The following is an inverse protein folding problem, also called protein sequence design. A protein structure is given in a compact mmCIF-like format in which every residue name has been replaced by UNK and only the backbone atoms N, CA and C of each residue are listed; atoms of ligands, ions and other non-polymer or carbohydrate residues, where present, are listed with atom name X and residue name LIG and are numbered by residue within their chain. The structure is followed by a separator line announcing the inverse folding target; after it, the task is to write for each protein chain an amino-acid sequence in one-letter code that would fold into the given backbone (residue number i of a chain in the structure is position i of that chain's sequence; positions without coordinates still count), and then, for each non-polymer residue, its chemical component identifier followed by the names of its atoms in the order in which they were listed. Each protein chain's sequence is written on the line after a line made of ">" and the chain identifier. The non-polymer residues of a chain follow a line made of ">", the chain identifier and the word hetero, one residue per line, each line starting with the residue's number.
data_IF_366423429492
#
_entry.id   IF_366423429492
#
_cell.length_a   1.000
_cell.length_b   1.000
_cell.length_c   1.000
_cell.angle_alpha   90.00
_cell.angle_beta   90.00
_cell.angle_gamma   90.00
#
_symmetry.space_group_name_H-M   'P 1'
#
loop_
_entity.id
_entity.type
_entity.pdbx_description
1 polymer ?
#
# COMPACT_ATOMS: atom_id res chain seq x y z
N UNK A 1 -12.14 9.12 20.84
CA UNK A 1 -13.19 9.41 20.16
C UNK A 1 -12.77 10.15 18.83
N UNK A 2 -13.02 10.19 17.53
CA UNK A 2 -12.22 10.79 16.63
C UNK A 2 -13.25 12.51 16.90
N UNK A 3 -12.16 13.35 16.34
CA UNK A 3 -13.25 14.80 16.07
C UNK A 3 -13.96 14.32 15.07
N UNK A 4 -15.38 14.25 14.92
CA UNK A 4 -15.82 14.17 13.65
C UNK A 4 -16.35 15.50 13.64
N UNK A 5 -16.47 16.12 12.45
CA UNK A 5 -17.09 17.38 12.07
C UNK A 5 -18.80 17.31 12.62
N UNK A 6 -19.19 18.60 12.61
CA UNK A 6 -20.84 18.41 12.91
C UNK A 6 -21.25 17.75 10.78
N UNK A 7 -20.69 18.40 9.71
CA UNK A 7 -20.89 18.30 8.49
C UNK A 7 -20.25 17.48 8.40
N UNK A 8 -21.01 16.17 7.59
CA UNK A 8 -19.97 14.70 7.41
C UNK A 8 -20.03 14.65 5.89
N UNK A 9 -20.87 15.70 5.03
CA UNK A 9 -21.24 15.29 3.97
C UNK A 9 -20.46 16.26 2.86
N UNK A 10 -20.38 17.14 3.28
CA UNK A 10 -19.32 18.27 2.44
C UNK A 10 -18.28 18.07 2.28
N UNK A 11 -17.57 17.62 0.98
CA UNK A 11 -16.46 17.04 0.18
C UNK A 11 -15.56 18.70 0.64
N UNK A 12 -14.10 18.49 0.28
CA UNK A 12 -13.13 20.12 -0.28
C UNK A 12 -13.29 19.85 -1.27
N UNK A 13 -13.40 21.40 -1.90
CA UNK A 13 -13.78 21.47 -3.32
C UNK A 13 -12.12 22.33 -3.57
N UNK A 14 -11.21 22.71 -3.01
CA UNK A 14 -9.63 23.41 -3.41
C UNK A 14 -8.69 22.29 -3.58
N UNK A 15 -9.41 20.74 -3.95
CA UNK A 15 -7.90 19.52 -3.85
C UNK A 15 -7.60 19.44 -4.85
N UNK A 16 -6.14 19.15 -4.95
CA UNK A 16 -5.14 19.53 -6.06
C UNK A 16 -5.44 18.14 -6.73
N UNK A 17 -5.44 18.19 -8.25
CA UNK A 17 -5.28 17.01 -9.23
C UNK A 17 -3.94 16.30 -9.28
N UNK A 18 -3.15 16.78 -9.02
CA UNK A 18 -1.82 16.32 -8.83
C UNK A 18 -1.26 15.20 -7.63
N UNK A 19 -1.82 13.99 -7.37
CA UNK A 19 -2.37 12.85 -6.75
C UNK A 19 -0.48 12.23 -6.18
N UNK A 20 0.34 12.39 -6.99
CA UNK A 20 2.01 12.58 -6.38
C UNK A 20 2.75 13.20 -5.58
N UNK A 21 2.03 14.76 -6.21
CA UNK A 21 2.84 15.44 -5.48
C UNK A 21 2.27 15.83 -3.77
N UNK A 22 0.87 14.99 -3.60
CA UNK A 22 0.03 14.96 -2.08
C UNK A 22 0.60 14.04 -1.59
N UNK A 23 0.95 12.79 -1.88
CA UNK A 23 1.19 11.38 -1.35
C UNK A 23 1.64 11.42 0.20
N UNK A 24 2.35 12.18 1.05
CA UNK A 24 3.29 12.55 1.73
C UNK A 24 3.70 11.85 1.57
N UNK A 25 4.06 10.61 2.87
CA UNK A 25 5.04 9.25 3.19
C UNK A 25 4.96 8.71 2.05
N UNK A 26 3.90 8.46 1.97
CA UNK A 26 3.55 7.06 0.56
C UNK A 26 4.33 7.69 -0.69
N UNK A 27 4.50 8.89 -1.15
CA UNK A 27 5.36 9.71 -2.06
C UNK A 27 6.85 9.09 -2.22
N UNK A 28 7.74 8.11 -1.22
CA UNK A 28 8.76 7.16 -1.84
C UNK A 28 8.16 5.55 -2.14
N UNK A 29 6.63 6.02 -2.07
CA UNK A 29 6.69 3.79 -2.70
C UNK A 29 6.00 4.22 -4.14
N UNK A 30 5.90 5.59 -4.74
CA UNK A 30 4.98 5.39 -5.57
C UNK A 30 6.42 5.05 -7.26
N UNK A 31 5.91 4.27 -7.57
CA UNK A 31 6.81 3.89 -8.88
C UNK A 31 6.95 2.21 -9.57
N UNK A 32 7.38 1.74 -10.29
CA UNK A 32 7.79 0.19 -10.40
C UNK A 32 9.03 -0.39 -9.48
N UNK A 33 9.20 -1.36 -8.74
CA UNK A 33 10.12 -1.47 -7.97
C UNK A 33 10.35 -3.26 -7.98
N UNK A 34 11.94 -4.20 -7.85
CA UNK A 34 12.05 -4.95 -8.24
C UNK A 34 13.28 -5.50 -6.73
N UNK A 35 13.15 -6.86 -6.82
CA UNK A 35 13.93 -7.11 -5.69
C UNK A 35 13.90 -9.41 -6.04
N UNK A 36 15.27 -9.58 -5.76
CA UNK A 36 15.72 -10.76 -6.52
C UNK A 36 16.21 -11.91 -4.92
N UNK A 37 15.88 -10.86 -3.83
CA UNK A 37 16.78 -11.63 -2.26
C UNK A 37 15.65 -11.59 -0.97
N UNK A 38 14.27 -11.19 -1.39
CA UNK A 38 13.03 -11.59 -0.33
C UNK A 38 13.32 -12.96 0.29
N UNK A 39 13.07 -13.21 0.93
CA UNK A 39 13.11 -13.87 2.89
C UNK A 39 11.61 -14.26 3.29
N UNK A 40 11.25 -15.42 3.06
CA UNK A 40 9.64 -16.27 3.94
C UNK A 40 10.16 -17.29 4.59
N UNK A 41 9.02 -17.01 5.74
CA UNK A 41 9.91 -17.66 7.07
C UNK A 41 8.34 -18.14 7.25
N UNK A 42 8.08 -19.19 6.44
CA UNK A 42 6.10 -19.86 6.09
C UNK A 42 6.52 -21.22 7.24
N UNK A 43 5.48 -21.38 7.79
CA UNK A 43 4.79 -22.81 8.48
C UNK A 43 5.03 -24.03 7.41
N UNK A 44 5.41 -25.03 7.74
CA UNK A 44 5.51 -26.48 7.35
C UNK A 44 5.64 -27.85 8.40
N UNK A 45 4.95 -28.74 7.42
CA UNK A 45 5.08 -30.43 8.76
C UNK A 45 5.69 -29.95 9.48
N UNK A 46 7.28 -30.02 8.98
CA UNK A 46 8.11 -30.53 9.23
C UNK A 46 9.15 -29.65 10.65
N UNK A 47 8.34 -28.37 10.34
CA UNK A 47 9.37 -26.99 11.03
C UNK A 47 9.12 -26.18 9.94
N UNK A 48 9.49 -25.25 10.56
CA UNK A 48 9.30 -23.43 9.26
C UNK A 48 10.20 -23.62 8.92
N UNK A 49 10.17 -23.39 7.82
CA UNK A 49 11.14 -23.23 6.09
C UNK A 49 11.46 -21.75 5.74
N UNK A 50 12.74 -21.99 5.42
CA UNK A 50 13.26 -20.31 5.12
C UNK A 50 12.95 -20.81 3.16
N UNK A 51 12.90 -19.65 2.64
CA UNK A 51 12.70 -19.61 1.16
C UNK A 51 13.10 -18.23 0.50
N UNK A 52 13.81 -18.43 -0.66
CA UNK A 52 14.07 -16.99 -0.92
C UNK A 52 13.17 -16.65 -1.93
N UNK A 53 12.60 -15.47 -2.44
CA UNK A 53 11.48 -15.17 -3.71
C UNK A 53 12.12 -14.01 -4.18
N UNK A 54 11.78 -13.61 -5.38
CA UNK A 54 11.69 -12.72 -6.16
C UNK A 54 10.65 -12.22 -6.75
N UNK A 55 10.29 -10.39 -6.83
CA UNK A 55 9.49 -9.80 -6.07
C UNK A 55 9.86 -8.68 -7.15
N UNK A 56 8.23 -8.17 -7.53
CA UNK A 56 8.00 -7.08 -8.05
C UNK A 56 6.64 -6.19 -7.92
N UNK A 57 6.88 -5.06 -7.84
CA UNK A 57 5.78 -3.77 -7.20
C UNK A 57 5.72 -3.14 -7.91
N UNK A 58 4.63 -2.75 -8.45
CA UNK A 58 3.80 -1.42 -9.08
C UNK A 58 2.94 -0.69 -8.38
N UNK A 59 2.99 0.51 -8.05
CA UNK A 59 3.13 1.28 -7.42
C UNK A 59 2.07 2.61 -8.38
N UNK A 60 1.18 2.55 -8.42
CA UNK A 60 0.30 3.73 -9.52
C UNK A 60 -0.40 4.98 -8.72
N UNK A 61 -0.48 6.05 -8.36
CA UNK A 61 -0.81 7.21 -8.14
C UNK A 61 -2.69 7.21 -8.52
N UNK A 62 -3.44 7.39 -7.42
CA UNK A 62 -5.01 7.41 -8.08
C UNK A 62 -5.22 8.85 -8.08
N UNK A 63 -6.44 9.33 -7.88
CA UNK A 63 -6.66 10.41 -8.26
C UNK A 63 -7.60 10.97 -6.57
N UNK A 64 -7.17 11.58 -6.12
CA UNK A 64 -7.41 12.08 -4.67
C UNK A 64 -9.07 11.64 -4.18
N UNK A 65 -9.49 11.29 -3.37
CA UNK A 65 -10.57 10.33 -2.51
C UNK A 65 -11.29 11.24 -1.46
N UNK A 66 -12.68 11.41 -1.64
CA UNK A 66 -13.12 11.94 -0.49
C UNK A 66 -14.26 10.98 0.12
N UNK A 67 -14.02 11.17 1.65
CA UNK A 67 -15.28 10.62 2.22
C UNK A 67 -16.20 12.20 3.16
N UNK A 68 -17.15 12.46 2.30
CA UNK A 68 -17.36 13.73 3.38
C UNK A 68 -16.01 14.64 2.96
N UNK A 69 -16.15 15.45 4.57
CA UNK A 69 -14.65 15.97 4.91
C UNK A 69 -13.31 15.62 4.97
N UNK A 70 -13.18 13.74 4.66
CA UNK A 70 -12.03 13.74 4.97
C UNK A 70 -11.53 13.46 3.41
N UNK A 71 -10.23 13.50 3.01
CA UNK A 71 -9.43 13.61 1.78
C UNK A 71 -8.01 12.78 2.00
N UNK A 72 -8.52 11.66 1.14
CA UNK A 72 -7.26 10.68 1.15
C UNK A 72 -6.47 10.84 -0.27
N UNK A 73 -4.98 10.80 -0.63
CA UNK A 73 -4.42 10.62 -1.45
C UNK A 73 -3.76 9.41 -1.64
N UNK A 74 -3.21 8.87 -2.39
CA UNK A 74 -3.20 6.51 -2.72
C UNK A 74 -2.80 6.70 -3.64
N UNK A 75 -2.22 5.08 -3.95
CA UNK A 75 -1.67 4.48 -4.46
C UNK A 75 -2.23 3.60 -4.45
N UNK A 76 -2.66 2.98 -5.97
CA UNK A 76 -3.15 1.74 -6.71
C UNK A 76 -1.53 0.75 -6.59
N UNK A 77 -2.07 -0.51 -6.11
CA UNK A 77 -0.61 -1.48 -5.94
C UNK A 77 -0.87 -2.73 -6.68
N UNK A 78 0.40 -3.78 -7.17
CA UNK A 78 0.00 -4.91 -7.52
C UNK A 78 1.44 -5.31 -7.17
N UNK A 79 1.64 -6.20 -6.77
CA UNK A 79 2.82 -7.34 -5.74
C UNK A 79 2.40 -8.54 -6.92
N UNK A 80 3.46 -9.37 -7.30
CA UNK A 80 4.01 -10.11 -8.12
C UNK A 80 4.99 -10.83 -7.59
N UNK A 81 4.67 -12.14 -6.98
CA UNK A 81 6.35 -13.51 -6.05
C UNK A 81 5.78 -14.52 -7.23
N UNK A 82 7.17 -14.67 -7.51
CA UNK A 82 7.73 -16.22 -8.16
C UNK A 82 9.12 -16.61 -7.10
N UNK A 83 9.39 -18.16 -7.56
CA UNK A 83 10.51 -18.22 -6.59
C UNK A 83 11.44 -18.95 -7.40
N UNK A 84 12.91 -18.50 -7.57
CA UNK A 84 13.62 -19.12 -8.70
C UNK A 84 13.65 -20.14 -8.72
N UNK A 85 13.20 -21.24 -7.91
CA UNK A 85 13.14 -23.04 -8.20
C UNK A 85 11.79 -23.13 -9.37
N UNK A 86 10.55 -22.55 -8.99
CA UNK A 86 9.79 -22.58 -9.54
C UNK A 86 9.00 -21.35 -10.34
N UNK A 87 8.39 -21.51 -11.68
CA UNK A 87 7.84 -20.92 -12.80
C UNK A 87 6.44 -19.85 -12.67
N UNK A 88 5.95 -20.58 -11.58
CA UNK A 88 4.35 -20.65 -11.41
C UNK A 88 4.58 -19.22 -10.47
N UNK A 89 3.73 -18.25 -10.53
CA UNK A 89 3.12 -17.45 -9.42
C UNK A 89 3.11 -18.01 -7.86
N UNK A 90 4.09 -17.21 -7.00
CA UNK A 90 4.33 -18.40 -5.84
C UNK A 90 3.27 -17.30 -4.84
N UNK A 91 3.42 -15.70 -5.21
CA UNK A 91 2.05 -14.63 -4.45
C UNK A 91 1.74 -13.53 -5.23
N UNK A 92 0.91 -13.41 -5.23
CA UNK A 92 0.16 -12.14 -5.85
C UNK A 92 -1.25 -11.34 -5.06
N UNK A 93 -0.94 -10.22 -4.92
CA UNK A 93 -1.76 -9.30 -4.26
C UNK A 93 -1.80 -8.22 -4.97
N UNK A 94 -3.23 -7.26 -4.77
CA UNK A 94 -3.43 -6.34 -5.11
C UNK A 94 -3.90 -5.36 -4.26
N UNK A 95 -4.41 -3.99 -4.09
CA UNK A 95 -5.20 -3.27 -3.17
C UNK A 95 -4.30 -1.60 -3.35
N UNK A 96 -4.87 -0.81 -2.47
CA UNK A 96 -4.30 0.79 -2.12
C UNK A 96 -3.40 0.88 -0.95
N UNK A 97 -2.35 2.09 -0.80
CA UNK A 97 -1.91 2.69 -0.11
C UNK A 97 -2.55 4.01 0.14
N UNK A 98 -3.22 4.37 1.27
CA UNK A 98 -4.02 5.65 1.04
C UNK A 98 -3.50 6.47 2.49
N UNK A 99 -3.22 7.46 2.06
CA UNK A 99 -3.11 8.48 3.59
C UNK A 99 -3.89 9.79 3.77
N UNK A 100 -4.28 10.36 4.89
CA UNK A 100 -4.85 11.41 5.01
C UNK A 100 -4.07 12.14 5.95
N UNK A 101 -3.74 13.56 4.84
CA UNK A 101 -2.70 14.46 5.14
C UNK A 101 -3.47 15.00 6.73
N UNK A 102 -4.48 15.57 6.63
CA UNK A 102 -5.42 16.08 8.25
C UNK A 102 -5.22 15.60 9.29
N UNK A 103 -4.97 14.00 9.12
CA UNK A 103 -4.57 13.15 10.43
C UNK A 103 -3.52 12.37 10.92
N UNK A 104 -2.95 12.43 9.38
CA UNK A 104 -1.70 11.64 9.64
C UNK A 104 -2.12 10.18 9.12
N UNK A 105 -3.28 9.67 8.75
CA UNK A 105 -3.44 7.88 9.06
C UNK A 105 -3.06 7.76 7.63
N UNK A 106 -2.54 6.83 7.92
CA UNK A 106 -2.29 5.50 6.72
C UNK A 106 -3.02 4.15 6.84
N UNK A 107 -3.58 4.47 5.61
CA UNK A 107 -4.05 2.79 5.49
C UNK A 107 -3.48 1.79 4.05
N UNK A 108 -3.32 0.62 4.63
CA UNK A 108 -3.20 -0.34 3.51
C UNK A 108 -4.07 -1.29 3.35
N UNK A 109 -5.06 -1.73 2.18
CA UNK A 109 -5.79 -2.40 1.50
C UNK A 109 -4.89 -3.43 1.18
N UNK A 110 -5.20 -5.14 1.21
CA UNK A 110 -4.99 -5.44 0.87
C UNK A 110 -5.64 -6.91 0.63
N UNK A 111 -5.74 -7.51 -0.97
CA UNK A 111 -6.67 -9.15 -1.62
C UNK A 111 -5.39 -9.91 -2.04
N UNK A 112 -5.67 -11.07 -1.62
CA UNK A 112 -4.67 -12.02 -2.26
C UNK A 112 -5.42 -13.42 -2.97
N UNK A 113 -5.04 -14.08 -4.01
CA UNK A 113 -6.20 -14.88 -4.66
C UNK A 113 -6.13 -16.17 -3.84
N UNK A 114 -6.03 -15.79 -2.58
CA UNK A 114 -5.99 -17.35 -1.69
C UNK A 114 -7.77 -17.24 -0.88
N UNK A 115 -8.22 -16.03 -1.13
CA UNK A 115 -9.12 -15.84 -0.33
C UNK A 115 -9.08 -15.44 0.88
N UNK A 116 -8.17 -14.29 0.79
CA UNK A 116 -8.14 -13.23 2.10
C UNK A 116 -8.09 -11.79 1.64
N UNK A 117 -8.71 -11.23 2.66
CA UNK A 117 -8.27 -9.89 2.55
C UNK A 117 -8.22 -8.93 4.07
N UNK A 118 -7.33 -7.98 3.59
CA UNK A 118 -7.83 -6.93 5.13
C UNK A 118 -7.51 -5.49 4.66
N UNK A 119 -7.80 -4.69 5.95
CA UNK A 119 -7.80 -3.26 5.91
C UNK A 119 -6.44 -2.98 7.39
N UNK A 120 -5.52 -2.93 6.64
CA UNK A 120 -4.70 -2.02 7.66
C UNK A 120 -4.63 -1.03 8.18
N UNK A 121 -4.33 -0.13 9.18
CA UNK A 121 -3.95 1.50 9.29
C UNK A 121 -2.14 1.67 10.52
N UNK A 122 -2.39 2.71 10.27
CA UNK A 122 -0.90 3.27 10.97
C UNK A 122 -0.63 4.60 11.22
N UNK A 123 -0.16 5.51 11.16
CA UNK A 123 0.09 6.97 11.51
C UNK A 123 1.68 7.54 10.90
N UNK A 124 1.65 8.47 10.03
CA UNK A 124 2.57 8.94 9.78
C UNK A 124 2.76 10.46 9.64
N UNK A 125 4.02 11.22 9.35
CA UNK A 125 4.01 12.19 8.81
C UNK A 125 4.46 12.58 7.55
N UNK A 126 4.00 13.95 6.89
CA UNK A 126 4.01 13.99 5.69
C UNK A 126 5.71 13.41 5.19
N UNK A 127 6.91 13.61 6.26
CA UNK A 127 8.30 13.18 5.97
C UNK A 127 8.91 12.51 6.87
N UNK A 128 8.22 11.23 7.17
CA UNK A 128 8.57 10.44 7.98
C UNK A 128 9.22 9.15 7.27
N UNK A 129 10.26 8.37 7.62
CA UNK A 129 11.25 7.76 7.24
C UNK A 129 10.83 6.58 7.46
N UNK A 130 10.14 5.94 8.13
CA UNK A 130 9.13 4.57 8.75
C UNK A 130 7.57 4.66 8.51
N UNK A 131 7.13 3.81 8.07
CA UNK A 131 5.55 3.47 8.05
C UNK A 131 5.28 2.38 8.53
N UNK A 132 4.61 2.03 9.36
CA UNK A 132 3.79 0.97 10.16
C UNK A 132 2.69 0.60 10.37
N UNK A 133 1.74 -0.38 9.89
CA UNK A 133 0.04 -0.40 9.78
C UNK A 133 -0.07 -1.77 10.38
N UNK A 134 -0.89 -2.10 10.77
CA UNK A 134 -1.19 -2.95 11.54
C UNK A 134 -2.73 -3.11 11.45
N UNK A 135 -3.42 -4.83 10.99
CA UNK A 135 -4.93 -5.03 10.92
C UNK A 135 -4.59 -5.98 12.20
N UNK A 136 -5.82 -6.24 12.90
CA UNK A 136 -6.77 -7.54 13.71
C UNK A 136 -7.90 -7.90 13.64
N UNK A 137 -7.71 -9.45 13.32
CA UNK A 137 -8.87 -10.31 13.29
C UNK A 137 -10.03 -9.82 14.45
N UNK A 138 -11.84 -9.38 13.55
CA UNK A 138 -12.47 -9.22 14.11
C UNK A 138 -12.32 -7.81 14.41
N UNK A 139 -11.70 -7.03 14.13
CA UNK A 139 -11.63 -5.76 14.04
C UNK A 139 -12.33 -5.03 13.08
N UNK A 140 -13.52 -4.41 13.40
CA UNK A 140 -14.50 -3.89 12.33
C UNK A 140 -14.03 -2.56 11.50
N UNK A 141 -13.24 -1.53 12.19
CA UNK A 141 -12.70 -0.52 11.92
C UNK A 141 -11.01 -0.78 11.06
N UNK A 142 -10.29 -1.79 11.14
CA UNK A 142 -9.31 -2.18 10.82
C UNK A 142 -8.94 -3.70 11.11
N UNK A 143 -9.91 -4.22 10.29
CA UNK A 143 -9.84 -5.64 10.41
C UNK A 143 -9.26 -7.04 9.52
N UNK A 144 -9.75 -8.15 9.50
CA UNK A 144 -8.62 -9.27 8.38
C UNK A 144 -9.96 -10.31 7.92
N UNK A 145 -10.11 -10.84 7.24
CA UNK A 145 -10.90 -11.74 6.83
C UNK A 145 -10.66 -12.76 5.48
N UNK A 146 -11.48 -13.87 6.07
CA UNK A 146 -10.40 -15.16 5.13
C UNK A 146 -11.47 -15.59 4.91
N UNK A 147 -11.68 -16.79 4.09
CA UNK A 147 -12.67 -17.99 3.86
C UNK A 147 -12.64 -19.28 4.82
N UNK A 148 -13.48 -19.85 4.91
CA UNK A 148 -13.80 -20.68 5.91
C UNK A 148 -12.46 -21.84 6.10
N UNK A 149 -11.89 -22.05 5.21
CA UNK A 149 -10.72 -23.09 5.20
C UNK A 149 -9.84 -22.79 5.73
N UNK A 150 -9.57 -21.17 5.62
CA UNK A 150 -8.24 -20.36 6.14
C UNK A 150 -8.87 -20.57 7.25
N UNK A 151 -10.07 -19.99 8.06
CA UNK A 151 -10.31 -19.58 9.50
C UNK A 151 -10.02 -20.72 10.20
N UNK A 152 -10.08 -22.31 9.44
CA UNK A 152 -10.18 -23.17 10.99
C UNK A 152 -8.54 -23.68 10.45
N UNK A 153 -8.04 -23.66 9.24
CA UNK A 153 -6.31 -24.44 9.40
C UNK A 153 -5.98 -23.94 8.99
N UNK A 154 -5.46 -21.84 8.48
CA UNK A 154 -4.20 -21.48 8.54
C UNK A 154 -4.64 -19.95 8.73
N UNK A 155 -5.83 -19.37 10.43
CA UNK A 155 -6.45 -18.67 10.79
C UNK A 155 -5.38 -17.19 10.70
N UNK A 156 -5.65 -16.83 10.20
CA UNK A 156 -4.19 -15.23 10.28
C UNK A 156 -5.08 -13.91 11.65
N UNK A 157 -4.66 -13.88 13.00
CA UNK A 157 -5.09 -13.22 13.62
C UNK A 157 -4.69 -12.11 13.90
N UNK A 158 -3.30 -11.86 13.33
CA UNK A 158 -2.84 -10.30 12.98
C UNK A 158 -1.91 -10.47 12.02
N UNK A 159 -1.88 -8.83 11.57
CA UNK A 159 -0.73 -8.62 10.23
C UNK A 159 -0.29 -6.89 10.98
N UNK A 160 1.17 -7.08 10.93
CA UNK A 160 1.88 -5.81 10.92
C UNK A 160 3.00 -5.90 9.66
N UNK A 161 2.88 -4.39 8.92
CA UNK A 161 4.18 -4.07 8.23
C UNK A 161 4.42 -2.83 8.83
N UNK A 162 6.30 -3.19 8.42
CA UNK A 162 6.86 -2.21 8.96
C UNK A 162 7.62 -1.78 7.32
N UNK A 163 7.73 -0.34 7.04
CA UNK A 163 8.51 0.19 6.08
C UNK A 163 9.47 1.05 6.17
N UNK A 164 10.99 0.88 6.23
CA UNK A 164 11.67 1.87 6.06
C UNK A 164 12.47 2.48 4.46
N UNK A 165 12.39 3.95 4.61
CA UNK A 165 12.79 4.48 3.35
C UNK A 165 14.19 4.16 3.52
N UNK A 166 14.99 4.30 2.67
CA UNK A 166 16.61 4.13 2.74
C UNK A 166 17.19 5.02 2.13
N UNK A 167 18.20 5.82 2.51
CA UNK A 167 18.94 6.57 1.98
C UNK A 167 19.29 6.59 0.46
N UNK A 168 19.47 5.38 -0.31
CA UNK A 168 19.80 5.24 -1.88
C UNK A 168 18.60 5.14 -2.36
N UNK A 169 17.34 5.52 -2.40
CA UNK A 169 15.82 5.82 -2.64
C UNK A 169 15.00 4.23 -2.59
N UNK A 170 16.12 3.18 -1.96
CA UNK A 170 15.10 2.04 -2.08
C UNK A 170 14.38 2.03 -0.73
N UNK A 171 13.47 0.81 -0.15
CA UNK A 171 13.14 0.43 0.63
C UNK A 171 13.07 -0.60 1.34
N UNK A 172 12.85 -1.07 2.54
CA UNK A 172 12.77 -2.13 3.59
C UNK A 172 11.48 -2.40 3.85
N UNK A 173 10.88 -3.61 3.45
CA UNK A 173 9.65 -4.12 4.49
C UNK A 173 10.13 -5.07 5.84
N UNK A 174 9.28 -4.89 6.66
CA UNK A 174 9.43 -6.32 7.32
C UNK A 174 7.58 -6.50 7.58
N UNK A 175 7.04 -7.68 7.36
CA UNK A 175 6.06 -8.22 7.54
C UNK A 175 5.65 -9.40 8.41
N UNK A 176 5.22 -8.97 9.34
CA UNK A 176 4.70 -10.01 10.63
C UNK A 176 3.30 -10.88 10.69
N UNK A 177 3.21 -12.06 10.15
CA UNK A 177 1.47 -12.46 10.69
C UNK A 177 2.11 -13.63 11.39
N UNK A 178 0.89 -12.96 12.22
CA UNK A 178 0.34 -14.34 13.60
C UNK A 178 -0.41 -15.19 13.14
N UNK A 179 -0.56 -16.21 12.66
CA UNK A 179 -1.07 -17.20 12.33
C UNK A 179 -1.19 -18.00 13.42
N UNK A 180 -2.35 -18.98 13.41
CA UNK A 180 -2.99 -20.22 13.95
C UNK A 180 -3.20 -21.25 12.98
N UNK A 181 -1.99 -22.29 13.35
CA UNK A 181 -1.91 -23.34 12.40
C UNK A 181 -2.23 -24.58 13.54
N UNK A 182 -2.99 -25.72 13.15
CA UNK A 182 -3.45 -26.51 13.73
C UNK A 182 -3.16 -26.53 15.03
N UNK A 183 -3.31 -26.07 15.83
CA UNK A 183 -3.38 -25.40 17.44
C UNK A 183 -2.71 -25.02 18.10
N UNK A 184 -1.91 -24.21 17.41
CA UNK A 184 -0.20 -23.52 17.53
C UNK A 184 -0.14 -22.52 16.96
N UNK A 185 0.04 -21.36 17.89
CA UNK A 185 0.89 -20.26 17.14
C UNK A 185 2.23 -19.96 16.25
N UNK A 186 1.57 -19.28 15.19
CA UNK A 186 3.43 -19.61 14.05
C UNK A 186 2.77 -17.97 13.83
N UNK A 187 4.64 -17.36 13.96
CA UNK A 187 4.93 -16.13 13.54
C UNK A 187 5.67 -15.87 12.32
N UNK A 188 4.91 -15.91 11.12
CA UNK A 188 4.99 -16.13 9.32
C UNK A 188 5.80 -14.35 9.50
N UNK A 189 7.00 -14.71 8.78
CA UNK A 189 7.93 -13.17 8.37
C UNK A 189 7.82 -13.10 6.80
N UNK A 190 7.56 -12.05 6.52
CA UNK A 190 8.87 -11.65 4.88
C UNK A 190 9.31 -10.49 4.91
N UNK A 191 10.29 -10.66 4.25
CA UNK A 191 11.15 -8.98 4.40
C UNK A 191 12.02 -8.67 2.84
N UNK A 192 11.95 -7.95 2.54
CA UNK A 192 12.79 -7.66 1.39
C UNK A 192 13.14 -6.28 1.29
N UNK A 193 14.08 -6.05 0.25
CA UNK A 193 14.22 -4.71 -0.07
C UNK A 193 14.34 -4.42 -1.87
N UNK A 194 13.36 -3.19 -1.79
CA UNK A 194 13.45 -3.11 -3.07
C UNK A 194 14.37 -2.07 -3.68
N UNK A 195 14.41 -2.21 -5.07
CA UNK A 195 14.78 -1.41 -6.13
C UNK A 195 14.21 -0.75 -7.09
N UNK A 196 14.21 0.68 -7.37
CA UNK A 196 13.55 1.33 -8.34
C UNK A 196 14.02 0.88 -9.36
N UNK A 197 12.89 0.18 -10.47
CA UNK A 197 13.29 0.25 -11.81
C UNK A 197 12.45 1.09 -12.98
N UNK A 198 11.07 1.30 -12.41
CA UNK A 198 10.79 2.55 -13.41
C UNK A 198 10.13 3.44 -12.18
N UNK A 199 10.50 4.80 -12.66
CA UNK A 199 9.70 6.20 -11.84
C UNK A 199 8.05 6.39 -11.75
N UNK A 200 7.58 6.60 -11.15
CA UNK A 200 6.01 6.83 -10.95
C UNK A 200 5.48 7.72 -11.94
N UNK A 201 4.31 7.38 -12.45
CA UNK A 201 3.57 8.38 -13.21
C UNK A 201 2.51 9.24 -13.00
N UNK A 202 2.05 10.10 -13.55
CA UNK A 202 1.17 10.69 -12.90
C UNK A 202 -0.32 10.03 -12.83
N UNK A 203 -1.05 10.41 -12.30
CA UNK A 203 -2.33 10.11 -12.13
C UNK A 203 -3.07 10.47 -13.26
N UNK A 204 -4.41 10.03 -13.75
CA UNK A 204 -4.87 10.58 -15.42
C UNK A 204 -5.46 12.21 -14.44
N UNK A 205 -6.31 12.14 -14.08
CA UNK A 205 -6.52 13.82 -13.37
C UNK A 205 -5.40 14.94 -13.69
N UNK A 206 -4.71 14.64 -13.32
CA UNK A 206 -3.10 15.69 -13.36
C UNK A 206 -2.67 15.43 -14.53
N UNK A 207 -2.88 14.59 -15.64
CA UNK A 207 -2.42 14.59 -16.73
C UNK A 207 -3.47 15.51 -17.49
N UNK A 208 -4.55 15.47 -17.57
CA UNK A 208 -5.23 16.31 -18.12
C UNK A 208 -5.53 17.74 -17.53
N UNK A 209 -5.39 17.95 -16.07
CA UNK A 209 -5.38 19.22 -15.42
C UNK A 209 -4.28 20.21 -15.99
N UNK A 210 -2.70 19.39 -16.23
CA UNK A 210 -1.09 19.72 -16.79
C UNK A 210 -1.58 20.60 -18.19
N UNK A 211 -2.53 19.61 -19.38
CA UNK A 211 -2.48 19.64 -20.61
C UNK A 211 -3.56 21.38 -20.83
N UNK A 212 -4.82 20.99 -19.84
CA UNK A 212 -5.11 21.95 -19.93
C UNK A 212 -4.37 23.35 -19.75
N UNK A 213 -3.86 23.44 -18.87
CA UNK A 213 -2.99 24.31 -18.35
C UNK A 213 -1.96 25.14 -19.35
N UNK A 214 -1.17 23.87 -20.13
CA UNK A 214 -0.59 24.30 -21.00
C UNK A 214 -1.64 24.98 -22.22
N UNK A 215 -2.33 24.52 -22.62
CA UNK A 215 -3.24 25.51 -23.58
C UNK A 215 -4.03 26.45 -23.29
N UNK A 216 -4.16 26.53 -22.42
CA UNK A 216 -4.92 28.21 -21.84
C UNK A 216 -3.47 28.96 -21.86
N UNK A 217 -2.18 29.13 -21.12
CA UNK A 217 -1.54 29.54 -21.16
C UNK A 217 -1.09 29.70 -23.15
N UNK A 218 -1.03 28.75 -24.38
CA UNK A 218 -0.60 29.11 -25.23
C UNK A 218 -2.03 29.92 -26.42
N UNK A 219 -3.13 29.60 -25.34
CA UNK A 219 -3.96 30.76 -25.98
C UNK A 219 -4.20 32.12 -25.34
N UNK A 220 -3.62 32.10 -24.23
CA UNK A 220 -2.90 33.41 -23.70
C UNK A 220 -2.09 34.31 -24.34
N UNK A 221 -0.87 34.03 -25.06
CA UNK A 221 -0.10 34.09 -25.13
C UNK A 221 0.19 35.18 -26.71
N UNK A 222 -0.86 34.38 -27.11
CA UNK A 222 -1.25 34.77 -28.22
C UNK A 222 -2.15 36.18 -28.46
N UNK A 223 -2.39 36.59 -27.87
CA UNK A 223 -3.24 38.08 -27.95
C UNK A 223 -2.33 39.23 -27.78
N UNK A 224 -0.99 39.07 -28.20
CA UNK A 224 0.16 40.28 -28.40
C UNK A 224 0.42 40.66 -29.14
N UNK A 225 0.06 40.84 -30.42
CA UNK A 225 0.82 41.10 -31.77
C UNK A 225 0.33 42.67 -32.89
#
# INVERSE_FOLDING_TARGET
>A
MLPIPADIFTEPEDVSPDGLANLGPLRRLAGTWQADKGIDVNPKAEGPERRTFIERIRMDPIDPQANGPQLLYGLRYHIHINTPEEDITFHDQVGYWLWEPATGLIMQTLAIPRGQVLLASGKAGPDDRTITVTAKRGDTAYGICSTDFLEQAFRTDTYRCDITFNDDGSWTYLIQTELFVRGAPFNHRDTNTLQLVAPPKLNPLAVIASDRAKENAAAGGGSAA
#
